data_IF_101005487931
#
_entry.id   IF_101005487931
#
_cell.length_a   1.000
_cell.length_b   1.000
_cell.length_c   1.000
_cell.angle_alpha   90.00
_cell.angle_beta   90.00
_cell.angle_gamma   90.00
#
_symmetry.space_group_name_H-M   'P 1'
#
loop_
_entity.id
_entity.type
_entity.pdbx_description
1 polymer ?
#
# COMPACT_ATOMS: atom_id res chain seq x y z
N UNK A 1 -19.40 -31.59 -0.82
CA UNK A 1 -19.08 -32.66 -2.18
C UNK A 1 -18.49 -31.34 -3.43
N UNK A 2 -17.47 -30.97 -3.81
CA UNK A 2 -18.03 -29.44 -5.22
C UNK A 2 -18.27 -31.01 -6.29
N UNK A 3 -19.21 -30.59 -7.18
CA UNK A 3 -19.37 -30.70 -8.55
C UNK A 3 -18.26 -30.83 -9.54
N UNK A 4 -18.25 -31.84 -10.16
CA UNK A 4 -17.32 -31.81 -11.42
C UNK A 4 -17.18 -30.83 -12.26
N UNK A 5 -18.82 -29.98 -12.70
CA UNK A 5 -18.88 -28.78 -13.44
C UNK A 5 -18.41 -27.71 -12.27
N UNK A 6 -18.24 -27.42 -11.09
CA UNK A 6 -17.91 -26.40 -9.84
C UNK A 6 -15.72 -26.56 -10.08
N UNK A 7 -15.48 -27.70 -10.15
CA UNK A 7 -13.93 -27.79 -10.55
C UNK A 7 -13.45 -27.56 -12.20
N UNK A 8 -14.36 -27.18 -13.05
CA UNK A 8 -13.88 -27.05 -14.41
C UNK A 8 -14.33 -25.52 -14.36
N UNK A 9 -15.29 -24.86 -13.84
CA UNK A 9 -15.67 -23.49 -13.99
C UNK A 9 -14.20 -22.54 -12.44
N UNK A 10 -13.91 -23.07 -11.82
CA UNK A 10 -12.82 -22.76 -11.15
C UNK A 10 -11.48 -22.81 -11.88
N UNK A 11 -11.52 -23.76 -12.21
CA UNK A 11 -10.26 -23.85 -12.82
C UNK A 11 -10.23 -23.21 -14.12
N UNK A 12 -11.32 -22.93 -14.94
CA UNK A 12 -10.99 -21.92 -16.26
C UNK A 12 -10.88 -20.64 -15.53
N UNK A 13 -11.53 -20.37 -14.44
CA UNK A 13 -11.41 -18.81 -13.67
C UNK A 13 -9.97 -18.43 -13.24
N UNK A 14 -9.26 -19.59 -12.40
CA UNK A 14 -8.01 -19.03 -12.22
C UNK A 14 -7.27 -19.07 -13.11
N UNK A 15 -6.97 -20.02 -14.39
CA UNK A 15 -6.53 -19.77 -15.66
C UNK A 15 -6.50 -18.48 -16.07
N UNK A 16 -7.32 -17.92 -16.10
CA UNK A 16 -7.75 -16.26 -16.30
C UNK A 16 -7.32 -15.64 -15.67
N UNK A 17 -7.03 -15.54 -14.22
CA UNK A 17 -6.66 -14.78 -13.39
C UNK A 17 -4.78 -15.01 -13.34
N UNK A 18 -4.09 -16.23 -13.38
CA UNK A 18 -2.73 -16.26 -13.58
C UNK A 18 -2.67 -15.50 -15.39
N UNK A 19 -3.38 -16.00 -15.83
CA UNK A 19 -2.74 -15.29 -17.35
C UNK A 19 -2.88 -13.87 -17.04
N UNK A 20 -3.63 -13.14 -16.52
CA UNK A 20 -4.01 -11.57 -16.76
C UNK A 20 -2.54 -11.08 -15.75
N UNK A 21 -2.55 -12.09 -14.77
CA UNK A 21 -1.34 -11.59 -13.67
C UNK A 21 0.29 -11.37 -14.33
N UNK A 22 0.14 -12.38 -15.11
CA UNK A 22 1.44 -12.49 -16.17
C UNK A 22 1.81 -11.43 -16.66
N UNK A 23 0.66 -11.26 -17.77
CA UNK A 23 0.42 -9.78 -18.75
C UNK A 23 1.00 -8.16 -17.59
N UNK A 24 -0.09 -8.31 -16.87
CA UNK A 24 0.31 -7.13 -15.77
C UNK A 24 1.30 -7.21 -15.59
N UNK A 25 2.22 -8.52 -14.87
CA UNK A 25 3.24 -8.61 -14.40
C UNK A 25 4.39 -7.89 -15.07
N UNK A 26 4.52 -8.69 -16.27
CA UNK A 26 5.13 -8.37 -17.35
C UNK A 26 5.03 -6.56 -18.17
N UNK A 27 4.20 -5.88 -17.84
CA UNK A 27 3.51 -4.51 -18.43
C UNK A 27 4.27 -3.84 -17.28
N UNK A 28 4.11 -3.87 -15.96
CA UNK A 28 4.46 -3.35 -15.07
C UNK A 28 6.15 -3.28 -14.61
N UNK A 29 6.55 -4.50 -14.86
CA UNK A 29 7.70 -4.57 -14.91
C UNK A 29 8.47 -4.09 -15.72
N UNK A 30 8.11 -3.89 -17.17
CA UNK A 30 8.49 -3.08 -18.40
C UNK A 30 8.39 -1.22 -17.95
N UNK A 31 7.15 -1.29 -17.03
CA UNK A 31 7.13 0.76 -16.65
C UNK A 31 8.24 0.74 -15.77
N UNK A 32 8.23 0.09 -14.85
CA UNK A 32 8.87 0.30 -13.68
C UNK A 32 10.99 0.12 -13.97
N UNK A 33 10.68 -0.98 -15.20
CA UNK A 33 12.27 -1.04 -15.47
C UNK A 33 13.13 0.19 -15.70
N UNK A 34 12.10 1.06 -16.66
CA UNK A 34 12.39 2.90 -17.33
C UNK A 34 12.64 3.43 -16.14
N UNK A 35 11.90 3.38 -15.26
CA UNK A 35 11.99 4.38 -14.15
C UNK A 35 13.22 4.10 -13.41
N UNK A 36 13.42 2.45 -13.14
CA UNK A 36 14.93 2.17 -12.37
C UNK A 36 16.31 2.45 -13.19
N UNK A 37 16.16 2.18 -14.37
CA UNK A 37 17.20 2.64 -15.47
C UNK A 37 17.76 3.93 -15.49
N UNK A 38 16.74 4.76 -15.39
CA UNK A 38 17.03 6.08 -15.09
C UNK A 38 17.50 6.65 -13.75
N UNK A 39 16.62 6.41 -12.65
CA UNK A 39 17.72 6.56 -11.48
C UNK A 39 19.17 6.02 -11.06
N UNK A 40 18.87 4.99 -11.82
CA UNK A 40 20.60 4.28 -12.22
C UNK A 40 21.77 4.88 -13.11
N UNK A 41 21.13 6.16 -13.87
CA UNK A 41 22.09 6.02 -14.90
C UNK A 41 23.25 7.29 -14.43
N UNK A 42 23.19 8.19 -13.45
CA UNK A 42 24.17 8.64 -12.38
C UNK A 42 24.81 8.22 -11.41
N UNK A 43 24.37 6.79 -11.69
CA UNK A 43 25.42 5.89 -10.26
C UNK A 43 26.51 4.77 -10.98
N UNK A 44 27.53 4.90 -10.27
CA UNK A 44 28.43 3.48 -10.97
C UNK A 44 27.92 2.07 -10.39
N UNK A 45 26.54 2.21 -11.16
CA UNK A 45 25.64 0.45 -10.66
C UNK A 45 26.00 -0.18 -11.65
N UNK A 46 26.00 -1.22 -11.25
CA UNK A 46 26.27 -2.54 -11.93
C UNK A 46 25.05 -2.74 -12.73
N UNK A 47 25.21 -3.14 -13.99
CA UNK A 47 23.96 -3.05 -15.17
C UNK A 47 22.66 -3.71 -14.91
N UNK A 48 23.20 -5.11 -13.98
CA UNK A 48 21.54 -5.89 -13.68
C UNK A 48 20.77 -5.21 -12.47
N UNK A 49 21.43 -3.97 -11.76
CA UNK A 49 20.86 -3.60 -10.32
C UNK A 49 19.11 -3.45 -10.96
N UNK A 50 18.74 -2.60 -11.87
CA UNK A 50 17.79 -2.28 -12.36
C UNK A 50 16.77 -3.15 -12.19
N UNK A 51 17.20 -3.97 -12.81
CA UNK A 51 16.67 -5.54 -13.39
C UNK A 51 16.17 -5.99 -11.96
N UNK A 52 16.93 -6.26 -10.97
CA UNK A 52 16.69 -6.95 -9.57
C UNK A 52 15.93 -5.62 -8.89
N UNK A 53 15.93 -5.17 -8.98
CA UNK A 53 14.93 -3.83 -8.17
C UNK A 53 14.10 -3.39 -8.50
N UNK A 54 13.83 -3.71 -9.34
CA UNK A 54 12.08 -4.09 -10.16
C UNK A 54 11.62 -5.14 -10.04
N UNK A 55 12.23 -6.10 -10.43
CA UNK A 55 11.63 -7.47 -9.79
C UNK A 55 11.30 -7.35 -8.03
N UNK A 56 11.87 -6.84 -7.51
CA UNK A 56 11.43 -6.93 -5.57
C UNK A 56 10.60 -5.55 -5.50
N UNK A 57 10.29 -4.48 -6.53
CA UNK A 57 9.23 -3.36 -6.65
C UNK A 57 7.69 -4.19 -7.12
N UNK A 58 7.92 -4.87 -8.17
CA UNK A 58 6.52 -5.33 -9.42
C UNK A 58 5.55 -6.41 -8.12
N UNK A 59 5.97 -6.84 -7.50
CA UNK A 59 4.72 -7.85 -6.79
C UNK A 59 4.12 -7.09 -5.71
N UNK A 60 4.50 -5.94 -4.84
CA UNK A 60 3.98 -4.68 -3.90
C UNK A 60 2.98 -4.07 -5.14
N UNK A 61 3.26 -3.22 -6.42
CA UNK A 61 2.74 -2.96 -7.27
C UNK A 61 1.01 -3.88 -7.68
N UNK A 62 1.60 -4.80 -8.04
CA UNK A 62 0.85 -6.00 -8.87
C UNK A 62 -0.64 -5.88 -7.73
N UNK A 63 -0.28 -6.10 -5.93
CA UNK A 63 -1.59 -5.85 -5.03
C UNK A 63 -2.18 -4.74 -5.33
N UNK A 64 -1.81 -4.04 -5.58
CA UNK A 64 -2.86 -2.83 -5.84
C UNK A 64 -3.55 -2.98 -6.82
N UNK A 65 -3.47 -3.69 -8.10
CA UNK A 65 -4.03 -3.70 -9.24
C UNK A 65 -4.62 -5.26 -9.03
N UNK A 66 -4.72 -5.87 -8.53
CA UNK A 66 -5.64 -7.05 -8.20
C UNK A 66 -6.69 -6.84 -8.39
N UNK A 67 -7.26 -6.07 -7.84
CA UNK A 67 -8.92 -5.55 -8.10
C UNK A 67 -9.54 -5.88 -9.41
N UNK A 68 -8.76 -4.85 -10.66
CA UNK A 68 -8.78 -4.30 -11.64
C UNK A 68 -8.35 -6.23 -12.54
N UNK A 69 -7.59 -6.48 -12.08
CA UNK A 69 -6.95 -8.27 -12.80
C UNK A 69 -8.39 -9.16 -12.73
N UNK A 70 -8.80 -9.16 -11.62
CA UNK A 70 -10.25 -10.26 -11.57
C UNK A 70 -11.36 -9.56 -11.72
N UNK A 71 -11.49 -8.41 -11.85
CA UNK A 71 -12.59 -8.10 -13.04
C UNK A 71 -12.64 -8.32 -14.34
N UNK A 72 -11.11 -7.78 -14.98
CA UNK A 72 -10.95 -8.38 -16.03
C UNK A 72 -10.85 -9.99 -16.70
N UNK A 73 -10.04 -10.74 -15.62
CA UNK A 73 -10.29 -12.45 -15.28
C UNK A 73 -11.61 -12.55 -15.92
N UNK A 74 -12.70 -12.12 -14.92
CA UNK A 74 -14.15 -12.68 -14.98
C UNK A 74 -14.58 -12.12 -16.38
N UNK A 75 -14.51 -11.20 -16.97
CA UNK A 75 -15.15 -10.76 -18.43
C UNK A 75 -14.36 -11.90 -19.08
N UNK A 76 -13.06 -12.16 -19.19
CA UNK A 76 -12.82 -13.23 -20.53
C UNK A 76 -12.90 -14.37 -20.20
N UNK A 77 -13.17 -15.12 -18.68
CA UNK A 77 -13.82 -15.95 -18.10
C UNK A 77 -15.63 -16.41 -19.24
N UNK A 78 -16.63 -14.83 -18.74
CA UNK A 78 -17.63 -14.82 -19.73
C UNK A 78 -17.23 -15.00 -20.91
N UNK A 79 -16.28 -14.61 -21.25
CA UNK A 79 -16.54 -14.65 -23.00
C UNK A 79 -16.00 -15.70 -23.77
N UNK A 80 -15.05 -16.56 -22.56
CA UNK A 80 -15.30 -17.74 -22.97
C UNK A 80 -16.53 -18.82 -23.31
N UNK A 81 -17.16 -18.52 -21.96
CA UNK A 81 -17.97 -19.47 -21.50
C UNK A 81 -19.38 -19.14 -22.63
N UNK A 82 -19.43 -17.72 -22.76
CA UNK A 82 -20.43 -17.27 -24.37
C UNK A 82 -20.02 -18.08 -25.42
N UNK A 83 -18.50 -17.91 -25.75
CA UNK A 83 -18.06 -18.49 -27.38
C UNK A 83 -18.32 -20.00 -27.20
N UNK A 84 -18.10 -20.42 -26.41
CA UNK A 84 -18.47 -21.94 -26.26
C UNK A 84 -19.73 -22.70 -26.37
N UNK A 85 -20.43 -22.09 -26.15
CA UNK A 85 -22.30 -22.46 -26.06
C UNK A 85 -22.12 -22.91 -24.81
N UNK A 86 -21.23 -22.48 -23.87
CA UNK A 86 -21.50 -23.86 -22.08
C UNK A 86 -22.28 -22.68 -21.65
N UNK A 87 -22.99 -22.02 -21.54
CA UNK A 87 -24.17 -21.47 -21.62
C UNK A 87 -25.43 -22.29 -21.52
N UNK A 88 -25.81 -23.39 -22.65
CA UNK A 88 -26.56 -23.99 -22.64
C UNK A 88 -26.62 -25.28 -21.68
N UNK A 89 -24.63 -25.61 -21.49
CA UNK A 89 -24.36 -26.79 -20.50
C UNK A 89 -24.99 -26.46 -19.15
N UNK A 90 -25.49 -24.99 -18.69
CA UNK A 90 -25.19 -25.02 -17.52
C UNK A 90 -27.51 -24.88 -17.15
N UNK A 91 -27.74 -24.01 -18.34
CA UNK A 91 -29.57 -24.61 -18.37
C UNK A 91 -30.29 -26.08 -18.11
N UNK A 92 -29.29 -26.77 -18.96
CA UNK A 92 -29.52 -28.35 -19.60
C UNK A 92 -29.24 -28.92 -17.95
N UNK A 93 -28.22 -28.38 -17.05
CA UNK A 93 -27.87 -29.13 -15.37
C UNK A 93 -28.49 -28.00 -14.62
N UNK A 94 -30.30 -27.33 -14.84
CA UNK A 94 -30.50 -26.41 -14.16
C UNK A 94 -30.33 -25.67 -13.17
N UNK A 95 -28.47 -25.25 -13.67
CA UNK A 95 -27.75 -24.38 -12.79
C UNK A 95 -28.20 -23.01 -13.30
N UNK A 96 -28.51 -21.91 -12.73
CA UNK A 96 -28.75 -20.32 -12.60
C UNK A 96 -27.13 -19.37 -12.96
N UNK A 97 -27.74 -18.71 -13.69
CA UNK A 97 -26.17 -18.12 -13.86
C UNK A 97 -25.82 -16.89 -12.68
N UNK A 98 -27.45 -17.32 -11.78
CA UNK A 98 -26.49 -16.84 -10.25
C UNK A 98 -25.77 -17.50 -9.47
N UNK A 99 -25.93 -18.97 -9.61
CA UNK A 99 -25.02 -19.98 -9.09
C UNK A 99 -23.63 -20.11 -9.15
N UNK A 100 -23.82 -19.46 -10.64
CA UNK A 100 -22.53 -19.34 -11.49
C UNK A 100 -21.20 -18.18 -10.74
N UNK A 101 -22.33 -16.84 -10.49
CA UNK A 101 -21.48 -15.43 -10.02
C UNK A 101 -21.26 -15.77 -8.85
N UNK A 102 -21.92 -16.41 -7.77
CA UNK A 102 -21.87 -16.80 -6.55
C UNK A 102 -20.63 -17.95 -6.39
N UNK A 103 -20.32 -18.59 -6.83
CA UNK A 103 -19.63 -19.56 -7.35
C UNK A 103 -18.51 -18.59 -7.24
N UNK A 104 -18.06 -17.97 -8.54
CA UNK A 104 -16.59 -17.13 -8.45
C UNK A 104 -16.54 -16.10 -7.59
N UNK A 105 -17.57 -15.41 -7.54
CA UNK A 105 -17.27 -14.21 -5.96
C UNK A 105 -16.81 -15.29 -4.53
N UNK A 106 -17.53 -16.15 -4.21
CA UNK A 106 -16.64 -17.10 -3.11
C UNK A 106 -15.59 -17.30 -3.40
N UNK A 107 -14.56 -18.14 -4.59
CA UNK A 107 -13.88 -18.27 -5.25
C UNK A 107 -12.68 -17.17 -5.03
N UNK A 108 -13.37 -16.01 -5.88
CA UNK A 108 -12.64 -14.75 -5.78
C UNK A 108 -12.50 -14.02 -4.10
N UNK A 109 -12.96 -14.23 -2.98
CA UNK A 109 -13.43 -14.18 -1.39
C UNK A 109 -11.86 -15.01 -1.23
N UNK A 110 -11.78 -16.42 -0.92
CA UNK A 110 -11.27 -16.87 -1.07
C UNK A 110 -9.60 -16.75 -1.58
N UNK A 111 -9.37 -16.73 -2.64
CA UNK A 111 -8.20 -15.89 -3.50
C UNK A 111 -7.76 -14.50 -2.77
N UNK A 112 -8.71 -13.95 -2.39
CA UNK A 112 -8.46 -12.31 -1.58
C UNK A 112 -7.71 -12.69 -0.36
N UNK A 113 -8.10 -13.91 0.35
CA UNK A 113 -7.88 -14.43 1.50
C UNK A 113 -6.88 -14.88 1.93
N UNK A 114 -6.29 -15.45 0.72
CA UNK A 114 -4.75 -16.33 0.21
C UNK A 114 -4.00 -15.11 -0.33
N UNK A 115 -4.17 -14.07 -0.94
CA UNK A 115 -3.44 -13.07 -1.10
C UNK A 115 -3.12 -12.07 0.04
N UNK A 116 -3.43 -11.94 1.20
CA UNK A 116 -3.38 -11.39 2.31
C UNK A 116 -2.46 -12.11 3.45
N UNK A 117 -2.97 -13.37 3.31
CA UNK A 117 -1.82 -14.40 4.30
C UNK A 117 -0.49 -14.92 3.11
N UNK A 118 -0.59 -15.13 2.08
CA UNK A 118 0.45 -15.33 1.99
C UNK A 118 1.17 -14.52 0.60
N UNK A 119 0.62 -14.03 -0.30
CA UNK A 119 1.48 -13.19 -0.77
C UNK A 119 1.71 -11.90 -0.48
N UNK A 120 1.19 -11.34 0.21
CA UNK A 120 1.26 -9.84 1.06
C UNK A 120 2.55 -9.94 1.88
N UNK A 121 2.47 -10.73 2.84
CA UNK A 121 4.31 -11.22 3.30
C UNK A 121 4.83 -11.49 2.96
N UNK A 122 5.29 -11.84 1.58
CA UNK A 122 6.27 -11.73 0.82
C UNK A 122 6.24 -10.55 -0.17
N UNK A 123 4.97 -10.10 -1.08
CA UNK A 123 5.89 -8.87 -1.40
C UNK A 123 6.14 -7.84 -0.32
N UNK A 124 5.39 -7.45 0.40
CA UNK A 124 6.42 -6.49 1.43
C UNK A 124 7.22 -6.38 1.97
N UNK A 125 8.44 -7.86 2.18
CA UNK A 125 9.29 -8.03 2.39
C UNK A 125 10.25 -7.91 0.78
N UNK A 126 10.09 -8.58 -0.26
CA UNK A 126 10.74 -7.83 -1.82
C UNK A 126 10.58 -6.13 -1.71
N UNK A 127 9.83 -5.20 -1.77
CA UNK A 127 9.32 -4.16 -1.19
C UNK A 127 10.88 -3.30 0.04
N UNK A 128 10.67 -4.19 0.92
CA UNK A 128 11.67 -4.06 1.85
C UNK A 128 13.41 -3.73 1.27
N UNK A 129 13.75 -4.92 0.59
CA UNK A 129 14.68 -5.25 -0.32
C UNK A 129 14.84 -3.94 -1.37
N UNK A 130 13.91 -3.83 -2.11
CA UNK A 130 13.59 -2.50 -2.99
C UNK A 130 14.16 -1.33 -2.61
N UNK A 131 13.58 -1.17 -1.45
CA UNK A 131 14.23 0.17 -0.68
C UNK A 131 15.66 0.31 0.09
N UNK A 132 15.69 -1.28 0.75
CA UNK A 132 17.51 -0.92 1.26
C UNK A 132 17.83 -0.71 0.13
N UNK A 133 18.04 -1.26 -1.15
CA UNK A 133 18.97 -0.92 -2.31
C UNK A 133 18.77 0.20 -2.47
N UNK A 134 17.43 1.06 -2.90
CA UNK A 134 17.72 2.28 -3.25
C UNK A 134 17.96 3.29 -2.48
N UNK A 135 18.55 3.06 -1.14
CA UNK A 135 18.63 3.61 -0.36
C UNK A 135 20.15 3.77 0.04
N UNK A 136 20.89 2.86 -0.47
CA UNK A 136 22.49 2.71 -0.63
C UNK A 136 22.76 3.57 -2.01
N UNK A 137 22.24 3.80 -2.68
CA UNK A 137 22.39 4.36 -4.00
C UNK A 137 22.07 5.58 -4.15
N UNK A 138 20.60 6.09 -3.25
CA UNK A 138 20.63 7.58 -2.80
C UNK A 138 21.29 8.17 -2.16
N UNK A 139 21.90 9.85 -2.95
CA UNK A 139 22.67 10.75 -2.50
C UNK A 139 21.68 11.42 -0.82
N UNK A 140 20.10 11.77 -1.06
CA UNK A 140 19.75 12.46 -0.35
C UNK A 140 18.57 11.93 0.64
N UNK A 141 18.51 10.49 0.48
CA UNK A 141 17.94 9.41 1.75
C UNK A 141 15.98 9.45 1.14
N UNK A 142 16.16 10.19 -0.20
CA UNK A 142 14.73 10.52 -0.35
C UNK A 142 13.46 9.01 -0.66
N UNK A 143 14.36 7.90 -0.11
CA UNK A 143 13.03 6.96 -0.43
C UNK A 143 12.88 6.72 1.34
N UNK A 144 13.20 7.35 2.33
CA UNK A 144 12.23 7.38 3.48
C UNK A 144 10.91 8.30 3.32
N UNK A 145 10.07 7.68 3.51
CA UNK A 145 8.65 7.95 3.31
C UNK A 145 8.17 9.42 3.58
N UNK A 146 8.96 10.30 4.51
CA UNK A 146 8.91 11.50 5.73
C UNK A 146 10.07 12.45 4.90
N UNK A 147 10.98 12.27 4.40
CA UNK A 147 11.96 13.00 3.74
C UNK A 147 11.09 14.04 2.80
N UNK A 148 10.46 14.94 3.72
CA UNK A 148 10.03 16.25 2.81
C UNK A 148 10.98 16.71 2.99
N UNK A 149 11.08 17.91 1.70
CA UNK A 149 12.39 18.82 1.90
C UNK A 149 13.20 19.53 2.89
N UNK A 150 12.39 19.74 3.98
CA UNK A 150 12.61 19.90 5.06
C UNK A 150 13.79 19.02 6.18
N UNK A 151 13.37 17.80 6.02
CA UNK A 151 14.64 17.20 6.76
C UNK A 151 13.40 15.93 7.44
N UNK A 152 13.71 15.81 8.70
CA UNK A 152 13.43 14.53 9.72
C UNK A 152 12.84 15.57 10.84
N UNK A 153 11.69 15.33 10.84
CA UNK A 153 10.86 15.60 11.98
C UNK A 153 10.14 14.83 13.45
N UNK A 154 11.19 15.02 14.39
CA UNK A 154 10.12 14.06 15.98
C UNK A 154 10.28 15.25 16.71
N UNK A 155 8.98 14.65 17.50
CA UNK A 155 8.43 15.09 18.49
C UNK A 155 8.62 14.31 19.52
N UNK A 156 9.49 14.20 20.57
CA UNK A 156 9.95 13.87 21.91
C UNK A 156 9.12 14.19 23.00
N UNK A 157 8.77 13.37 23.87
CA UNK A 157 8.17 13.42 25.11
C UNK A 157 9.47 13.12 26.46
N UNK A 158 10.48 13.74 26.99
CA UNK A 158 11.24 13.40 27.81
C UNK A 158 11.17 14.11 29.20
N UNK A 159 10.44 13.31 30.23
CA UNK A 159 10.48 14.06 32.09
C UNK A 159 9.76 15.18 31.64
N UNK A 160 8.58 14.93 30.82
CA UNK A 160 7.59 16.17 30.83
C UNK A 160 7.99 17.52 30.26
N UNK A 161 9.12 17.70 29.14
CA UNK A 161 9.82 18.25 28.42
C UNK A 161 9.37 17.98 26.93
N UNK A 162 8.91 18.72 26.45
CA UNK A 162 8.33 18.67 25.04
C UNK A 162 9.98 18.65 23.69
N UNK A 163 10.74 18.01 23.19
CA UNK A 163 11.82 18.09 22.50
C UNK A 163 10.99 18.20 20.88
N UNK A 164 11.13 18.85 20.07
CA UNK A 164 11.16 19.01 18.92
C UNK A 164 12.44 19.06 18.03
N UNK A 165 12.93 17.77 17.12
CA UNK A 165 14.17 17.73 16.70
C UNK A 165 13.94 17.70 15.23
N UNK A 166 14.24 18.71 14.59
CA UNK A 166 14.81 18.36 12.95
C UNK A 166 16.30 18.39 12.40
N UNK A 167 16.17 17.31 11.85
CA UNK A 167 17.79 16.88 11.47
C UNK A 167 17.95 16.42 10.00
N UNK A 168 18.97 16.28 8.94
CA UNK A 168 19.38 15.74 8.17
C UNK A 168 19.55 14.43 8.53
N UNK A 169 18.88 12.82 8.02
CA UNK A 169 19.30 11.74 8.01
C UNK A 169 20.43 11.65 7.64
N UNK A 170 21.34 10.63 7.48
CA UNK A 170 22.30 9.88 6.83
C UNK A 170 21.85 8.12 6.62
N UNK A 171 21.51 7.76 5.97
CA UNK A 171 20.89 6.20 6.10
C UNK A 171 22.21 5.61 6.53
N UNK A 172 23.51 5.86 5.73
CA UNK A 172 24.69 4.50 5.67
C UNK A 172 25.63 4.81 7.01
N UNK A 173 25.19 6.00 7.87
CA UNK A 173 25.66 5.95 9.28
C UNK A 173 24.64 6.08 10.84
N UNK A 174 24.40 5.39 11.24
CA UNK A 174 23.73 5.81 12.79
C UNK A 174 23.78 6.84 13.33
N UNK A 175 24.01 7.76 12.48
CA UNK A 175 23.98 8.98 12.72
C UNK A 175 23.50 10.52 12.09
N UNK A 176 22.70 11.63 13.01
CA UNK A 176 21.53 12.62 12.09
C UNK A 176 22.97 13.30 12.06
N UNK A 177 22.50 14.15 10.40
CA UNK A 177 23.18 15.52 10.87
C UNK A 177 22.57 16.70 10.51
N UNK A 178 23.12 18.09 10.73
CA UNK A 178 22.20 19.36 10.79
C UNK A 178 21.38 18.81 11.79
N UNK A 179 21.85 18.88 13.15
CA UNK A 179 20.41 18.45 14.01
C UNK A 179 20.39 20.01 14.57
N UNK A 180 18.69 20.23 14.85
CA UNK A 180 17.97 21.31 15.58
C UNK A 180 17.58 20.88 16.64
N UNK A 181 17.43 21.25 17.81
CA UNK A 181 16.32 20.45 18.82
C UNK A 181 15.98 22.22 19.33
N UNK A 182 14.79 22.18 19.37
CA UNK A 182 13.91 22.75 20.21
C UNK A 182 13.37 22.00 21.46
N UNK A 183 13.51 22.69 22.46
CA UNK A 183 13.17 22.18 23.70
C UNK A 183 12.10 22.98 24.61
N UNK A 184 11.13 22.36 24.76
CA UNK A 184 10.02 23.35 25.70
C UNK A 184 9.68 22.86 27.19
N UNK A 185 8.97 23.78 27.74
CA UNK A 185 8.76 23.52 28.91
C UNK A 185 7.35 22.66 28.59
N UNK A 186 6.44 22.20 29.60
CA UNK A 186 4.92 21.96 29.79
C UNK A 186 4.12 23.07 29.47
N UNK A 187 4.52 24.04 29.41
CA UNK A 187 3.81 25.47 29.00
C UNK A 187 3.69 25.58 27.71
N UNK A 188 4.74 24.67 26.66
CA UNK A 188 5.03 25.32 25.48
C UNK A 188 5.95 26.61 25.43
N UNK A 189 6.75 26.84 26.33
CA UNK A 189 7.48 27.74 26.13
C UNK A 189 9.02 27.16 26.07
N UNK A 190 9.69 27.71 24.82
CA UNK A 190 10.92 27.65 24.81
C UNK A 190 12.07 27.90 25.69
N UNK A 191 12.56 26.48 25.72
CA UNK A 191 13.37 26.66 26.94
C UNK A 191 15.28 26.84 26.84
N UNK A 192 15.49 26.26 25.24
CA UNK A 192 16.73 25.91 24.88
C UNK A 192 16.37 25.31 23.63
N UNK A 193 17.87 26.01 23.12
CA UNK A 193 17.85 25.32 21.18
C UNK A 193 19.18 24.89 21.41
N UNK A 194 19.64 23.72 20.87
CA UNK A 194 20.57 22.87 20.79
C UNK A 194 20.59 22.50 19.23
N UNK A 195 21.75 22.83 18.86
CA UNK A 195 22.69 22.72 17.26
C UNK A 195 23.59 22.08 17.46
N UNK A 196 23.53 21.06 16.62
CA UNK A 196 24.59 20.31 15.97
C UNK A 196 24.85 19.48 14.49
N UNK A 197 26.33 19.80 14.48
CA UNK A 197 26.78 18.73 13.12
C UNK A 197 25.71 17.63 13.01
N UNK A 198 26.53 17.11 14.19
CA UNK A 198 26.27 15.64 14.16
C UNK A 198 25.97 14.68 15.54
N UNK A 199 24.61 13.61 15.77
CA UNK A 199 24.48 13.19 16.40
C UNK A 199 24.76 11.49 16.11
N UNK A 200 25.03 10.68 17.03
CA UNK A 200 24.82 9.05 17.19
C UNK A 200 23.69 9.13 17.71
N UNK A 201 22.97 8.30 16.47
CA UNK A 201 21.46 7.40 17.54
C UNK A 201 21.56 6.12 17.52
N UNK A 202 22.51 5.50 17.25
CA UNK A 202 22.24 3.95 17.32
C UNK A 202 21.48 3.77 18.60
N UNK A 203 21.40 4.18 19.80
CA UNK A 203 20.99 3.84 20.75
C UNK A 203 20.13 4.68 21.82
N UNK A 204 19.17 4.56 22.35
CA UNK A 204 18.30 5.91 22.66
C UNK A 204 18.61 6.76 23.59
N UNK A 205 20.10 6.86 23.72
CA UNK A 205 20.92 7.82 24.51
C UNK A 205 21.65 7.94 23.31
N UNK A 206 21.00 9.80 22.87
CA UNK A 206 21.66 10.09 21.48
C UNK A 206 23.19 11.00 22.19
N UNK A 207 23.82 10.78 21.61
CA UNK A 207 25.26 11.57 21.77
C UNK A 207 25.26 12.33 20.77
N UNK A 208 25.47 13.55 21.47
CA UNK A 208 25.50 14.78 20.68
C UNK A 208 26.19 15.13 20.59
N UNK A 209 26.95 15.69 19.22
CA UNK A 209 28.96 15.78 18.85
C UNK A 209 28.74 17.35 19.27
N UNK A 210 29.64 18.14 20.06
CA UNK A 210 30.33 19.43 20.01
C UNK A 210 29.25 20.57 20.09
N UNK A 211 27.73 20.02 20.96
CA UNK A 211 26.62 20.97 20.65
C UNK A 211 26.48 22.51 20.59
N UNK A 212 26.23 23.59 20.13
CA UNK A 212 26.02 24.96 20.20
C UNK A 212 24.69 25.13 21.17
N UNK A 213 24.58 25.35 22.33
CA UNK A 213 23.09 25.67 23.43
C UNK A 213 22.75 27.83 23.33
N UNK A 214 21.51 27.69 22.94
CA UNK A 214 21.27 29.22 22.79
C UNK A 214 20.21 28.51 24.11
N UNK A 215 20.33 29.92 25.21
CA UNK A 215 19.13 29.70 26.55
C UNK A 215 19.38 31.54 26.49
N UNK A 216 17.97 31.81 25.93
CA UNK A 216 17.50 33.52 25.88
C UNK A 216 18.42 34.59 24.67
N UNK A 217 19.23 34.81 25.29
CA UNK A 217 20.15 35.74 24.98
C UNK A 217 21.66 35.37 25.18
N UNK A 218 21.54 33.96 25.30
CA UNK A 218 23.32 33.38 26.03
C UNK A 218 23.60 32.43 24.82
N UNK A 219 24.98 32.24 24.27
CA UNK A 219 25.04 31.30 23.57
C UNK A 219 26.02 30.78 24.39
N UNK A 220 26.22 29.55 24.43
CA UNK A 220 27.26 28.71 24.67
C UNK A 220 27.58 26.95 23.97
N UNK A 221 28.45 27.15 23.45
CA UNK A 221 29.58 26.19 22.89
C UNK A 221 30.44 25.28 23.73
N UNK A 222 29.81 24.37 23.56
CA UNK A 222 30.02 22.89 24.52
C UNK A 222 31.68 22.64 23.69
N UNK A 223 32.44 22.02 23.82
CA UNK A 223 33.90 21.03 23.55
C UNK A 223 33.20 19.59 23.36
N UNK A 224 32.80 19.53 24.59
CA UNK A 224 32.17 17.76 24.86
C UNK A 224 30.49 17.67 24.24
N UNK A 225 30.27 16.32 24.20
CA UNK A 225 29.77 15.95 23.73
C UNK A 225 28.56 15.74 24.67
N UNK A 226 27.05 15.56 24.29
CA UNK A 226 26.21 15.89 25.19
C UNK A 226 25.45 14.31 25.11
N UNK A 227 24.92 13.98 26.49
CA UNK A 227 23.87 12.85 26.26
C UNK A 227 22.57 13.87 26.21
N UNK A 228 21.41 12.86 25.32
CA UNK A 228 20.27 13.09 25.05
C UNK A 228 18.88 11.69 24.94
N UNK A 229 18.64 11.46 26.02
CA UNK A 229 18.02 10.29 26.56
C UNK A 229 16.44 10.74 25.52
N UNK A 230 16.05 9.41 24.45
CA UNK A 230 15.44 9.26 23.65
C UNK A 230 14.37 8.54 23.67
N UNK A 231 13.39 8.29 22.76
CA UNK A 231 12.34 7.01 22.80
C UNK A 231 12.85 6.63 21.44
N UNK A 232 13.17 7.42 20.81
CA UNK A 232 13.77 6.79 19.39
C UNK A 232 15.03 6.21 19.31
N UNK A 233 15.62 5.68 18.74
CA UNK A 233 16.80 5.09 18.16
C UNK A 233 16.39 5.04 16.77
N UNK A 234 17.82 4.47 16.26
CA UNK A 234 17.73 4.71 14.12
C UNK A 234 17.04 3.54 13.79
N UNK A 235 16.65 2.54 14.80
CA UNK A 235 15.65 1.11 13.98
C UNK A 235 14.24 1.64 13.81
N UNK A 236 14.03 2.59 15.54
CA UNK A 236 12.78 2.89 15.36
C UNK A 236 12.34 4.40 14.47
N UNK A 237 13.05 5.25 14.31
CA UNK A 237 13.16 6.07 13.20
C UNK A 237 13.05 5.59 11.77
N UNK A 238 13.89 4.32 11.45
CA UNK A 238 13.49 3.73 9.98
C UNK A 238 12.45 3.03 10.35
N UNK A 239 11.60 2.32 11.03
CA UNK A 239 10.64 1.89 11.16
C UNK A 239 9.39 2.91 10.56
N UNK A 240 9.27 4.00 11.77
CA UNK A 240 8.54 4.90 11.70
C UNK A 240 8.07 5.37 10.51
N UNK A 241 9.21 5.79 9.37
CA UNK A 241 9.48 6.54 8.50
C UNK A 241 9.55 5.46 6.94
N UNK A 242 9.41 4.19 7.23
CA UNK A 242 9.11 3.74 6.25
C UNK A 242 7.80 3.29 5.14
N UNK A 243 7.94 3.06 4.03
CA UNK A 243 6.71 3.04 3.05
C UNK A 243 6.07 1.30 3.97
N UNK A 244 4.80 1.82 3.96
CA UNK A 244 3.78 0.88 4.78
C UNK A 244 3.64 -0.39 3.93
N UNK A 245 3.79 -0.13 2.50
CA UNK A 245 3.79 -1.71 1.42
C UNK A 245 4.90 -2.04 1.58
N UNK A 246 5.98 -1.76 2.39
CA UNK A 246 7.45 -2.41 2.37
C UNK A 246 7.00 -3.28 4.34
N UNK A 247 6.37 -2.98 4.69
CA UNK A 247 5.67 -3.82 6.13
C UNK A 247 4.39 -4.79 5.90
N UNK A 248 5.26 -5.86 6.80
CA UNK A 248 4.06 -6.80 7.01
C UNK A 248 3.04 -6.81 7.80
N UNK A 249 1.85 -7.51 7.94
CA UNK A 249 0.67 -7.23 8.73
C UNK A 249 1.21 -7.23 10.76
N UNK A 250 2.19 -7.69 10.85
CA UNK A 250 1.98 -7.46 12.36
C UNK A 250 3.21 -6.53 12.29
N UNK A 251 4.32 -6.12 11.91
CA UNK A 251 4.98 -5.05 12.00
C UNK A 251 4.30 -3.16 11.64
N UNK A 252 2.85 -3.58 11.02
CA UNK A 252 1.89 -2.32 10.61
C UNK A 252 1.33 -2.61 11.75
N UNK A 253 0.69 -3.58 12.68
CA UNK A 253 0.31 -3.51 13.84
C UNK A 253 0.84 -2.97 15.47
N UNK A 254 2.19 -3.32 15.09
CA UNK A 254 3.14 -2.49 16.03
C UNK A 254 3.62 -1.05 15.32
N UNK A 255 3.56 -1.01 14.18
CA UNK A 255 3.62 0.37 14.06
C UNK A 255 2.93 1.66 14.49
N UNK A 256 1.33 0.83 14.26
CA UNK A 256 0.03 1.94 14.59
C UNK A 256 0.46 1.70 16.37
N UNK A 257 0.56 1.00 17.09
CA UNK A 257 0.99 1.05 18.81
C UNK A 257 1.80 1.99 19.18
N UNK A 258 2.88 2.01 18.69
CA UNK A 258 4.05 2.48 18.63
C UNK A 258 3.67 4.15 18.40
N UNK A 259 3.01 4.04 17.23
CA UNK A 259 2.55 5.87 16.78
C UNK A 259 1.76 6.42 18.06
N UNK A 260 0.45 5.84 18.47
CA UNK A 260 -0.55 5.93 19.37
C UNK A 260 0.40 6.25 20.68
N UNK A 261 1.48 5.36 21.08
CA UNK A 261 1.99 5.44 22.59
C UNK A 261 3.34 6.71 22.56
N UNK A 262 3.49 7.42 21.37
CA UNK A 262 4.09 8.56 21.05
C UNK A 262 3.51 9.70 20.44
N UNK A 263 2.30 9.50 20.62
CA UNK A 263 0.87 10.49 20.65
C UNK A 263 1.44 11.18 18.75
N UNK A 264 1.65 10.09 17.80
CA UNK A 264 1.75 10.29 16.09
C UNK A 264 0.63 9.59 15.52
N UNK A 265 0.17 10.35 14.64
CA UNK A 265 -1.14 10.02 14.18
C UNK A 265 -0.61 8.89 13.43
N UNK A 266 -1.87 7.55 13.98
CA UNK A 266 -1.99 6.16 13.44
C UNK A 266 -2.74 6.71 12.13
N UNK A 267 -2.86 7.41 11.36
CA UNK A 267 -4.32 7.63 10.08
C UNK A 267 -3.94 7.05 9.11
N UNK A 268 -2.61 7.32 8.67
CA UNK A 268 -2.02 6.73 7.31
C UNK A 268 -1.87 4.86 7.46
N UNK A 269 -1.54 4.10 9.05
CA UNK A 269 -1.73 3.30 8.80
C UNK A 269 -2.96 2.45 8.98
N UNK A 270 -3.79 2.73 9.85
CA UNK A 270 -5.47 2.64 9.64
C UNK A 270 -5.74 2.37 8.51
N UNK A 271 -5.69 3.37 7.79
CA UNK A 271 -5.99 3.79 6.25
C UNK A 271 -5.40 1.96 5.44
N UNK A 272 -3.97 2.14 5.67
CA UNK A 272 -3.71 0.82 4.93
C UNK A 272 -4.03 -0.44 5.18
N UNK A 273 -4.28 -0.63 6.91
CA UNK A 273 -4.24 -1.69 7.43
C UNK A 273 -5.78 -2.21 6.87
N UNK A 274 -7.21 -1.48 6.89
CA UNK A 274 -8.29 -1.37 6.72
C UNK A 274 -8.46 -1.97 4.89
N UNK A 275 -7.38 -1.08 4.00
CA UNK A 275 -7.50 -1.82 2.41
C UNK A 275 -7.32 -2.44 2.39
N UNK A 276 -5.97 -3.30 2.93
CA UNK A 276 -5.69 -4.84 3.09
C UNK A 276 -6.63 -5.75 3.59
N UNK A 277 -7.51 -5.40 4.57
CA UNK A 277 -8.37 -6.18 5.62
C UNK A 277 -9.62 -6.52 4.60
N UNK A 278 -9.81 -5.52 3.75
CA UNK A 278 -11.07 -5.13 2.66
C UNK A 278 -11.17 -5.60 1.56
N UNK A 279 -9.34 -5.84 1.45
CA UNK A 279 -9.50 -6.44 -0.29
C UNK A 279 -10.34 -7.69 -0.59
N UNK A 280 -10.39 -8.58 0.38
CA UNK A 280 -11.27 -10.31 -0.17
C UNK A 280 -12.84 -9.60 -0.46
N UNK A 281 -13.25 -8.86 -0.10
CA UNK A 281 -14.81 -8.40 -0.11
C UNK A 281 -14.46 -7.78 -1.41
N UNK A 282 -13.84 -6.56 -1.74
CA UNK A 282 -13.63 -5.90 -2.97
C UNK A 282 -13.50 -6.62 -4.21
N UNK A 283 -12.66 -7.94 -3.76
CA UNK A 283 -12.39 -8.71 -4.88
C UNK A 283 -13.70 -9.57 -5.68
N UNK A 284 -14.19 -10.20 -4.56
CA UNK A 284 -15.93 -10.61 -4.52
C UNK A 284 -17.02 -9.04 -5.57
N UNK A 285 -16.46 -8.34 -4.76
CA UNK A 285 -17.65 -7.87 -5.51
C UNK A 285 -17.28 -7.01 -7.10
N UNK A 286 -15.85 -6.88 -7.57
CA UNK A 286 -15.60 -6.52 -8.51
C UNK A 286 -15.47 -8.02 -9.91
N UNK A 287 -16.17 -9.45 -8.91
CA UNK A 287 -16.39 -10.41 -10.00
C UNK A 287 -17.48 -10.39 -10.09
N UNK A 288 -18.96 -9.76 -9.04
CA UNK A 288 -20.16 -9.64 -9.21
C UNK A 288 -20.19 -9.02 -10.44
N UNK A 289 -19.55 -7.26 -10.14
CA UNK A 289 -19.46 -6.09 -11.24
C UNK A 289 -19.65 -6.40 -12.88
N UNK A 290 -18.36 -7.15 -13.13
CA UNK A 290 -18.00 -7.57 -14.38
C UNK A 290 -18.90 -8.97 -14.73
N UNK A 291 -19.37 -9.65 -13.58
CA UNK A 291 -20.28 -10.80 -14.35
C UNK A 291 -21.94 -9.83 -15.18
N UNK A 292 -22.25 -9.29 -14.00
CA UNK A 292 -23.52 -7.95 -14.52
C UNK A 292 -23.10 -7.31 -15.57
N UNK A 293 -22.34 -7.04 -16.10
CA UNK A 293 -21.67 -6.53 -17.63
C UNK A 293 -21.61 -6.83 -18.41
N UNK A 294 -21.36 -8.56 -18.14
CA UNK A 294 -21.13 -9.72 -19.27
C UNK A 294 -22.29 -10.48 -19.47
N UNK A 295 -22.90 -10.50 -18.68
CA UNK A 295 -24.55 -11.12 -18.61
C UNK A 295 -25.44 -10.32 -19.04
N UNK A 296 -25.40 -9.13 -19.04
CA UNK A 296 -25.91 -7.89 -20.00
C UNK A 296 -26.12 -7.67 -21.32
N UNK A 297 -25.06 -8.31 -22.02
CA UNK A 297 -24.44 -8.59 -23.44
C UNK A 297 -25.99 -8.40 -24.06
N UNK A 298 -25.91 -7.32 -25.16
CA UNK A 298 -27.26 -7.19 -26.43
C UNK A 298 -26.50 -7.83 -27.32
N UNK A 299 -27.03 -8.75 -28.21
CA UNK A 299 -26.62 -9.60 -29.17
C UNK A 299 -25.92 -8.70 -30.29
N UNK A 300 -26.35 -7.30 -30.38
CA UNK A 300 -25.94 -6.63 -30.98
C UNK A 300 -24.49 -5.73 -31.19
N UNK A 301 -23.65 -6.42 -30.00
CA UNK A 301 -22.26 -5.38 -29.63
C UNK A 301 -21.92 -6.65 -29.42
N UNK A 302 -20.09 -6.42 -29.54
CA UNK A 302 -19.52 -7.38 -30.03
C UNK A 302 -18.55 -7.16 -28.14
N UNK A 303 -17.87 -8.88 -27.98
CA UNK A 303 -17.29 -8.45 -26.56
C UNK A 303 -16.37 -7.28 -26.01
N UNK A 304 -15.90 -7.26 -27.20
CA UNK A 304 -14.87 -6.43 -27.08
C UNK A 304 -15.19 -4.92 -26.20
N UNK A 305 -16.36 -4.35 -26.74
CA UNK A 305 -16.95 -3.25 -26.09
C UNK A 305 -17.24 -3.45 -24.44
N UNK A 306 -17.99 -4.35 -23.95
CA UNK A 306 -17.95 -4.82 -22.86
C UNK A 306 -16.91 -4.53 -22.16
N UNK A 307 -16.00 -5.77 -22.38
CA UNK A 307 -14.59 -5.41 -22.13
C UNK A 307 -14.16 -3.95 -21.41
N UNK A 308 -13.95 -3.14 -22.84
CA UNK A 308 -13.67 -1.82 -22.57
C UNK A 308 -14.89 -0.93 -21.76
N UNK A 309 -15.79 -1.65 -21.42
CA UNK A 309 -16.82 -1.03 -20.31
C UNK A 309 -16.67 -1.01 -18.68
N UNK A 310 -16.16 -2.95 -18.66
CA UNK A 310 -15.24 -3.29 -17.70
C UNK A 310 -14.09 -1.96 -17.06
N UNK A 311 -13.46 -2.32 -17.95
CA UNK A 311 -12.34 -1.54 -17.82
C UNK A 311 -12.26 -0.45 -17.30
N UNK A 312 -13.07 0.45 -18.17
CA UNK A 312 -13.55 1.91 -18.13
C UNK A 312 -14.51 2.49 -16.46
N UNK A 313 -15.01 1.00 -16.38
CA UNK A 313 -15.97 1.19 -14.50
C UNK A 313 -14.67 1.00 -13.55
N UNK A 314 -13.88 0.27 -13.60
CA UNK A 314 -12.74 -0.09 -12.95
C UNK A 314 -11.71 1.03 -12.48
N UNK A 315 -11.07 1.83 -13.52
CA UNK A 315 -10.93 3.17 -13.50
C UNK A 315 -10.98 3.76 -12.64
N UNK A 316 -12.60 4.06 -13.27
CA UNK A 316 -13.66 4.61 -11.84
C UNK A 316 -13.32 4.51 -10.79
N UNK A 317 -13.97 3.35 -10.66
CA UNK A 317 -14.17 2.95 -9.00
C UNK A 317 -12.80 3.01 -8.37
N UNK A 318 -11.76 2.80 -9.11
CA UNK A 318 -10.09 3.00 -8.43
C UNK A 318 -10.30 4.91 -8.36
N UNK A 319 -10.27 5.68 -9.18
CA UNK A 319 -10.54 7.21 -8.49
C UNK A 319 -11.29 7.56 -7.40
N UNK A 320 -12.65 6.91 -7.43
CA UNK A 320 -13.70 7.17 -6.43
C UNK A 320 -13.09 6.48 -4.85
N UNK A 321 -12.26 5.24 -4.94
CA UNK A 321 -12.44 4.29 -3.88
C UNK A 321 -10.44 5.66 -3.20
N UNK A 322 -10.15 6.31 -4.26
CA UNK A 322 -8.70 6.54 -3.99
C UNK A 322 -9.15 8.23 -3.01
N UNK A 323 -9.78 9.00 -4.17
CA UNK A 323 -10.71 10.62 -3.12
C UNK A 323 -11.28 10.12 -1.72
N UNK A 324 -11.70 8.99 -1.69
CA UNK A 324 -12.26 8.67 -0.33
C UNK A 324 -11.46 8.64 0.51
N UNK A 325 -10.17 8.25 0.30
CA UNK A 325 -9.11 7.37 0.96
C UNK A 325 -8.24 9.15 1.52
N UNK A 326 -8.29 9.69 0.51
CA UNK A 326 -7.53 11.27 0.35
C UNK A 326 -8.55 12.15 1.69
N UNK A 327 -9.77 11.95 1.38
CA UNK A 327 -10.67 12.24 2.53
C UNK A 327 -10.67 12.24 4.04
N UNK A 328 -10.23 10.31 4.22
CA UNK A 328 -9.89 9.73 5.61
C UNK A 328 -8.79 10.90 6.12
N UNK A 329 -7.73 10.66 5.32
CA UNK A 329 -6.16 10.99 5.96
C UNK A 329 -6.29 12.36 6.13
N UNK A 330 -7.46 13.24 5.42
CA UNK A 330 -7.06 15.14 5.44
C UNK A 330 -8.19 15.25 6.39
N UNK A 331 -8.62 13.95 7.24
CA UNK A 331 -9.92 13.79 7.89
C UNK A 331 -11.16 14.64 8.16
N UNK A 332 -11.55 14.80 6.82
CA UNK A 332 -12.95 15.04 6.19
C UNK A 332 -14.08 14.44 6.65
N UNK A 333 -13.45 13.24 6.71
CA UNK A 333 -14.37 11.82 7.19
C UNK A 333 -13.69 10.92 8.29
N UNK A 334 -14.45 9.84 8.99
CA UNK A 334 -13.70 9.32 9.73
C UNK A 334 -13.35 7.89 8.41
N UNK A 335 -12.37 7.07 8.79
CA UNK A 335 -10.92 6.60 8.49
C UNK A 335 -12.00 4.97 8.20
N UNK A 336 -12.57 4.68 8.75
CA UNK A 336 -13.62 3.83 8.46
C UNK A 336 -14.34 3.88 7.67
N UNK A 337 -15.22 5.18 7.35
CA UNK A 337 -15.95 5.15 6.24
C UNK A 337 -15.15 5.81 4.80
N UNK A 338 -13.96 5.96 4.99
CA UNK A 338 -13.51 6.78 3.65
C UNK A 338 -13.25 4.87 3.39
N UNK A 339 -12.77 3.85 3.51
CA UNK A 339 -12.94 2.68 3.30
C UNK A 339 -13.62 1.76 2.84
N UNK A 340 -14.96 1.89 3.87
CA UNK A 340 -16.07 0.89 3.75
C UNK A 340 -17.04 1.65 2.87
N UNK A 341 -17.20 2.52 3.18
CA UNK A 341 -18.37 3.57 2.69
C UNK A 341 -18.63 3.69 0.67
N UNK A 342 -17.37 3.27 -0.48
CA UNK A 342 -17.29 2.89 -1.53
C UNK A 342 -17.84 1.07 -1.84
N UNK A 343 -17.11 0.37 -0.79
CA UNK A 343 -17.65 -1.10 -0.92
C UNK A 343 -18.76 -1.21 -0.13
N UNK A 344 -19.42 -0.25 0.70
CA UNK A 344 -21.24 -0.61 0.70
C UNK A 344 -21.44 -0.64 -0.44
N UNK A 345 -21.16 0.83 -0.81
CA UNK A 345 -22.13 1.57 -2.42
C UNK A 345 -22.41 0.67 -3.58
N UNK A 346 -20.61 0.14 -3.73
CA UNK A 346 -20.18 -0.87 -4.88
C UNK A 346 -21.44 -2.18 -4.98
N UNK A 347 -21.55 -2.67 -3.52
CA UNK A 347 -22.53 -3.83 -2.81
C UNK A 347 -23.57 -3.80 -3.52
N UNK A 348 -24.94 -2.52 -3.04
CA UNK A 348 -25.64 -2.20 -3.23
C UNK A 348 -25.79 -1.96 -4.59
N UNK A 349 -25.25 -1.19 -5.46
CA UNK A 349 -25.28 -1.44 -6.53
C UNK A 349 -25.14 -2.93 -7.59
N UNK A 350 -24.33 -3.42 -7.08
CA UNK A 350 -23.87 -5.19 -7.57
C UNK A 350 -25.35 -5.47 -7.11
N UNK A 351 -25.99 -5.54 -5.61
CA UNK A 351 -27.05 -6.48 -5.59
C UNK A 351 -28.77 -6.35 -6.47
N UNK A 352 -28.90 -4.81 -6.77
CA UNK A 352 -29.42 -4.39 -7.72
C UNK A 352 -29.24 -5.10 -9.08
N UNK A 353 -27.97 -4.89 -9.51
CA UNK A 353 -27.91 -5.39 -10.90
C UNK A 353 -28.12 -6.76 -11.06
N UNK A 354 -27.37 -7.69 -9.98
CA UNK A 354 -28.15 -9.27 -10.07
C UNK A 354 -29.30 -9.49 -9.57
N UNK A 355 -30.43 -8.93 -8.85
CA UNK A 355 -31.68 -8.98 -9.23
C UNK A 355 -32.21 -8.89 -10.44
N UNK A 356 -31.58 -7.46 -11.01
CA UNK A 356 -32.64 -7.87 -12.65
C UNK A 356 -31.87 -8.83 -13.46
N UNK A 357 -30.88 -9.22 -13.43
CA UNK A 357 -30.63 -10.74 -14.25
C UNK A 357 -30.93 -11.79 -13.79
N UNK A 358 -31.76 -11.66 -12.64
CA UNK A 358 -32.28 -12.85 -11.81
C UNK A 358 -33.77 -12.51 -12.77
N UNK A 359 -34.36 -11.77 -12.50
CA UNK A 359 -35.79 -11.51 -13.30
C UNK A 359 -35.74 -11.92 -14.82
N UNK A 360 -34.78 -11.34 -15.74
CA UNK A 360 -34.91 -11.63 -17.25
C UNK A 360 -34.25 -12.86 -17.50
#
# INVERSE_FOLDING_TARGET
>A
MVKTFDKYFIKLFFKKIILLTLIFFALTFILTLFEEITFFSDSKSEIYLPFLITFFNVPSTLLEIFPFIVLISTQLFFVDIIKRKENELIKVNSLDNFYLIKLLALCSLIFGIILITLYYPISSKLKFFYFDVKNIYSEDGKYLKHYSGNGLWIKDEINNEIYIINASANNKEKFLKNIFINKFDKNFNLVEVILSKKANISSNDWVIEKPLILRGNKQIQLEENIKLSSHFNFDKISKTFRDLNSLNLIELFDLKRENELLGYSSQDVDLHLLEIISLPIYLSIMVIISAIIMLNIKRDKPYIFHILLGILLSVIIYYINNIFNIFGLTNKIPIYLSVFFPIIFLSIVSTIGLIRINEK
#
